data_IF_502792691601
#
_entry.id   IF_502792691601
#
_cell.length_a   1.000
_cell.length_b   1.000
_cell.length_c   1.000
_cell.angle_alpha   90.00
_cell.angle_beta   90.00
_cell.angle_gamma   90.00
#
_symmetry.space_group_name_H-M   'P 1'
#
loop_
_entity.id
_entity.type
_entity.pdbx_description
1 polymer ?
#
# COMPACT_ATOMS: atom_id res chain seq x y z
N UNK A 1 -3.36 12.42 6.54
CA UNK A 1 -4.02 11.91 6.31
C UNK A 1 -4.68 12.24 4.76
N UNK A 2 -5.16 11.11 3.99
CA UNK A 2 -6.10 10.80 2.83
C UNK A 2 -6.81 10.54 2.32
N UNK A 3 -7.24 10.67 1.19
CA UNK A 3 -8.67 9.85 1.02
C UNK A 3 -8.99 8.59 0.78
N UNK A 4 -9.93 7.98 1.01
CA UNK A 4 -10.30 6.79 0.49
C UNK A 4 -11.48 6.79 -0.86
N UNK A 5 -11.35 6.07 -2.22
CA UNK A 5 -11.88 5.76 -2.75
C UNK A 5 -12.92 4.59 -2.87
N UNK A 6 -13.98 4.42 -2.46
CA UNK A 6 -14.64 3.30 -2.39
C UNK A 6 -15.46 3.02 -3.65
N UNK A 7 -15.27 1.83 -4.12
CA UNK A 7 -15.73 1.12 -5.54
C UNK A 7 -16.98 -0.01 -5.28
N UNK A 8 -17.62 0.73 -5.49
CA UNK A 8 -18.81 -0.14 -5.26
C UNK A 8 -19.58 -1.03 -6.28
N UNK A 9 -18.83 -1.10 -7.34
CA UNK A 9 -18.74 -1.50 -8.72
C UNK A 9 -17.51 -1.66 -8.71
N UNK A 10 -16.97 -3.20 -9.40
CA UNK A 10 -15.66 -3.54 -9.42
C UNK A 10 -15.26 -2.72 -10.70
N UNK A 11 -16.27 -3.13 -11.72
CA UNK A 11 -16.33 -2.06 -13.35
C UNK A 11 -15.80 -0.98 -13.13
N UNK A 12 -15.92 -0.08 -12.31
CA UNK A 12 -15.26 1.26 -12.02
C UNK A 12 -13.63 0.96 -11.18
N UNK A 13 -13.25 0.03 -10.59
CA UNK A 13 -12.16 -0.38 -10.50
C UNK A 13 -11.00 -0.17 -11.64
N UNK A 14 -9.78 1.01 -11.53
CA UNK A 14 -8.94 0.59 -12.29
C UNK A 14 -8.23 -0.48 -12.55
N UNK A 15 -7.83 -1.76 -13.80
CA UNK A 15 -7.00 -2.22 -14.00
C UNK A 15 -7.20 -3.36 -12.79
N UNK A 16 -8.47 -3.85 -12.14
CA UNK A 16 -9.09 -4.89 -11.39
C UNK A 16 -8.72 -5.78 -11.33
N UNK A 17 -8.34 -6.79 -12.54
CA UNK A 17 -7.86 -7.94 -12.69
C UNK A 17 -6.10 -8.04 -11.99
N UNK A 18 -5.43 -6.83 -12.79
CA UNK A 18 -4.28 -6.41 -11.70
C UNK A 18 -4.35 -6.56 -10.39
N UNK A 19 -5.22 -5.71 -9.96
CA UNK A 19 -5.46 -4.95 -8.37
C UNK A 19 -5.52 -6.95 -7.89
N UNK A 20 -7.02 -7.87 -8.48
CA UNK A 20 -7.60 -8.70 -7.73
C UNK A 20 -5.98 -9.90 -7.45
N UNK A 21 -4.98 -9.87 -8.66
CA UNK A 21 -3.91 -10.83 -8.58
C UNK A 21 -3.09 -10.30 -7.56
N UNK A 22 -2.70 -9.32 -7.54
CA UNK A 22 -1.06 -8.23 -6.34
C UNK A 22 -2.46 -8.68 -4.96
N UNK A 23 -3.63 -8.60 -4.78
CA UNK A 23 -4.11 -8.60 -3.17
C UNK A 23 -4.08 -10.21 -3.25
N UNK A 24 -4.82 -11.03 -3.76
CA UNK A 24 -4.85 -12.72 -3.57
C UNK A 24 -3.14 -12.90 -3.60
N UNK A 25 -2.15 -12.53 -3.99
CA UNK A 25 -1.00 -12.75 -4.16
C UNK A 25 -0.17 -12.53 -2.60
N UNK A 26 -0.70 -11.61 -1.92
CA UNK A 26 -1.00 -11.72 -0.33
C UNK A 26 -1.79 -12.04 0.37
N UNK A 27 -3.08 -11.97 0.20
CA UNK A 27 -4.22 -12.58 0.82
C UNK A 27 -5.04 -13.78 0.29
N UNK A 28 -4.46 -15.09 -0.07
CA UNK A 28 -4.35 -16.16 -1.29
C UNK A 28 -5.75 -17.05 -0.39
N UNK A 29 -6.46 -16.79 1.33
CA UNK A 29 -7.48 -16.99 1.95
C UNK A 29 -8.86 -16.46 1.43
N UNK A 30 -8.31 -14.94 0.90
CA UNK A 30 -9.27 -13.96 0.42
C UNK A 30 -9.99 -14.54 -0.57
N UNK A 31 -9.62 -15.48 -1.54
CA UNK A 31 -10.23 -15.63 -2.74
C UNK A 31 -11.61 -15.78 -2.84
N UNK A 32 -12.36 -16.19 -1.80
CA UNK A 32 -13.64 -16.42 -1.83
C UNK A 32 -14.51 -15.42 -0.80
N UNK A 33 -14.01 -14.30 -0.85
CA UNK A 33 -14.36 -13.10 -0.43
C UNK A 33 -14.19 -11.95 -1.15
N UNK A 34 -14.00 -12.44 -2.57
CA UNK A 34 -13.82 -10.84 -3.37
C UNK A 34 -15.15 -10.55 -3.85
N UNK A 35 -15.41 -9.02 -4.29
CA UNK A 35 -16.52 -8.68 -4.56
C UNK A 35 -17.10 -9.10 -6.03
N UNK A 36 -17.68 -8.98 -6.02
CA UNK A 36 -18.61 -9.77 -7.24
C UNK A 36 -18.59 -11.47 -7.14
N UNK A 37 -19.13 -12.19 -6.26
CA UNK A 37 -19.21 -13.33 -5.93
C UNK A 37 -20.50 -13.47 -5.58
N UNK A 38 -21.64 -13.73 -6.83
CA UNK A 38 -22.74 -14.77 -6.29
C UNK A 38 -22.90 -15.23 -5.07
N UNK A 39 -22.05 -16.33 -4.83
CA UNK A 39 -22.03 -17.24 -3.87
C UNK A 39 -21.48 -17.14 -2.86
N UNK A 40 -20.67 -15.57 -2.81
CA UNK A 40 -19.76 -15.33 -1.45
C UNK A 40 -20.93 -14.83 -0.34
N UNK A 41 -20.34 -15.10 0.77
CA UNK A 41 -21.05 -15.41 2.44
C UNK A 41 -21.10 -13.85 2.57
N UNK A 42 -20.31 -12.74 1.87
CA UNK A 42 -20.51 -11.58 2.10
C UNK A 42 -20.43 -10.86 1.22
N UNK A 43 -20.92 -9.27 1.14
CA UNK A 43 -21.12 -8.00 0.06
C UNK A 43 -19.41 -7.42 0.69
N UNK A 44 -18.80 -7.26 -0.41
CA UNK A 44 -17.25 -7.03 -0.49
C UNK A 44 -17.19 -5.74 -1.28
N UNK A 45 -16.25 -4.77 -1.00
CA UNK A 45 -15.71 -3.94 -2.40
C UNK A 45 -14.27 -3.49 -2.27
N UNK A 46 -13.73 -3.15 -3.27
CA UNK A 46 -12.65 -2.26 -3.36
C UNK A 46 -12.58 -1.38 -2.91
N UNK A 47 -11.14 -0.92 -2.20
CA UNK A 47 -11.25 0.62 -1.89
C UNK A 47 -9.71 0.76 -1.58
N UNK A 48 -9.51 1.95 -2.70
CA UNK A 48 -7.79 2.59 -2.12
C UNK A 48 -7.87 3.59 -1.35
N UNK A 49 -6.78 3.83 -1.01
CA UNK A 49 -6.64 4.58 -0.34
C UNK A 49 -5.15 5.79 -0.46
N UNK A 50 -5.39 6.86 -0.92
CA UNK A 50 -4.86 7.71 -1.56
C UNK A 50 -3.96 9.31 -0.24
N UNK A 51 -2.91 8.21 0.11
CA UNK A 51 -2.28 9.26 1.08
C UNK A 51 -1.92 10.71 0.73
N UNK A 52 -2.21 11.50 1.42
CA UNK A 52 -1.62 13.32 1.01
C UNK A 52 -0.10 13.59 1.72
N UNK A 53 0.21 12.78 2.46
CA UNK A 53 1.66 13.09 3.29
C UNK A 53 1.66 11.42 4.02
N UNK A 54 2.74 11.27 4.54
CA UNK A 54 3.78 10.49 5.03
C UNK A 54 4.54 11.07 6.52
N UNK A 55 3.99 10.83 7.50
CA UNK A 55 4.58 10.88 8.98
C UNK A 55 5.68 9.44 9.16
N UNK A 56 6.71 9.38 9.19
CA UNK A 56 7.70 8.62 9.36
C UNK A 56 8.17 8.19 11.12
N UNK A 57 7.60 7.67 12.19
CA UNK A 57 8.74 7.27 13.12
C UNK A 57 9.95 6.27 13.32
N UNK A 58 10.98 5.94 13.43
CA UNK A 58 11.78 4.43 13.22
C UNK A 58 13.12 5.18 13.26
N UNK A 59 13.48 3.86 13.61
CA UNK A 59 15.16 3.84 14.07
C UNK A 59 15.26 2.98 15.72
N UNK A 60 16.31 2.58 16.21
CA UNK A 60 16.68 2.38 17.18
C UNK A 60 18.33 2.48 17.74
N UNK A 61 17.98 3.35 18.58
CA UNK A 61 19.93 3.07 19.12
C UNK A 61 20.58 4.16 18.77
N UNK A 62 19.98 5.28 18.05
CA UNK A 62 20.78 6.61 17.84
C UNK A 62 21.09 7.32 16.25
N UNK A 63 20.27 6.03 15.56
CA UNK A 63 19.84 6.23 14.07
C UNK A 63 18.64 6.24 13.96
N UNK A 64 18.13 7.53 13.95
CA UNK A 64 16.58 7.48 13.75
C UNK A 64 16.17 8.32 12.55
N UNK A 65 15.27 8.13 11.88
CA UNK A 65 14.61 8.95 11.46
C UNK A 65 12.98 9.54 11.58
N UNK A 66 12.67 10.75 11.91
CA UNK A 66 11.36 10.96 12.67
C UNK A 66 11.20 12.35 11.34
N UNK A 67 9.66 12.19 10.60
CA UNK A 67 9.83 13.45 10.17
C UNK A 67 8.64 12.84 8.61
N UNK A 68 8.58 13.78 8.01
CA UNK A 68 7.67 13.80 7.12
C UNK A 68 8.11 13.35 5.48
N UNK A 69 7.47 12.22 5.22
CA UNK A 69 8.20 11.67 3.46
C UNK A 69 7.66 12.37 2.89
N UNK A 70 8.33 13.31 1.84
CA UNK A 70 7.78 13.81 0.68
C UNK A 70 7.43 12.61 -0.39
N UNK A 71 5.56 12.68 -0.70
CA UNK A 71 4.71 11.63 -0.72
C UNK A 71 5.41 11.20 -2.54
N UNK A 72 5.94 12.17 -3.21
CA UNK A 72 6.83 11.52 -4.75
C UNK A 72 7.57 10.25 -4.05
N UNK A 73 8.71 10.52 -3.55
CA UNK A 73 9.60 9.44 -2.63
C UNK A 73 9.08 8.33 -2.11
N UNK A 74 7.81 7.96 -1.82
CA UNK A 74 7.30 7.10 -0.72
C UNK A 74 6.57 6.41 -1.87
N UNK A 75 5.86 7.16 -3.35
CA UNK A 75 5.03 6.44 -4.08
C UNK A 75 5.88 5.63 -5.12
N UNK A 76 7.24 6.86 -5.42
CA UNK A 76 8.23 6.20 -6.30
C UNK A 76 8.85 5.28 -5.45
N UNK A 77 9.25 4.42 -4.31
CA UNK A 77 9.97 3.93 -3.89
C UNK A 77 9.74 2.57 -4.57
N UNK A 78 10.77 1.60 -5.11
CA UNK A 78 10.65 0.18 -5.28
C UNK A 78 10.41 -0.59 -4.23
N UNK A 79 9.43 -1.12 -4.25
CA UNK A 79 8.99 -2.58 -3.17
C UNK A 79 10.63 -3.19 -2.94
N UNK A 80 10.57 -3.37 -1.46
CA UNK A 80 11.36 -3.81 -1.34
C UNK A 80 11.48 -5.82 -1.65
N UNK A 81 12.15 -5.67 -2.34
CA UNK A 81 13.26 -7.18 -3.24
C UNK A 81 13.09 -7.85 -1.79
N UNK A 82 12.82 -8.96 -1.92
CA UNK A 82 13.32 -9.54 -0.58
C UNK A 82 14.58 -9.65 -0.77
N UNK A 83 15.74 -8.64 0.15
CA UNK A 83 17.07 -9.10 0.03
C UNK A 83 17.52 -9.38 1.31
N UNK A 84 17.99 -10.35 1.90
CA UNK A 84 18.43 -10.99 2.98
C UNK A 84 18.97 -9.97 3.91
N UNK A 85 19.36 -8.44 3.29
CA UNK A 85 19.99 -8.23 3.52
C UNK A 85 19.64 -6.23 4.05
N UNK A 86 19.42 -6.01 4.95
CA UNK A 86 18.71 -4.66 5.14
C UNK A 86 19.61 -3.63 4.25
N UNK A 87 19.73 -2.86 3.88
CA UNK A 87 20.05 -1.87 3.01
C UNK A 87 19.94 -0.65 4.39
N UNK A 88 21.08 -0.34 5.20
CA UNK A 88 21.32 0.64 5.50
C UNK A 88 21.32 1.87 4.34
N UNK A 89 19.95 2.57 3.37
CA UNK A 89 19.92 3.02 2.91
C UNK A 89 19.52 4.65 2.82
N UNK A 90 21.19 5.50 3.14
CA UNK A 90 21.15 7.00 2.77
C UNK A 90 20.21 7.47 1.67
N UNK A 91 18.54 7.77 1.95
CA UNK A 91 18.07 8.80 1.36
C UNK A 91 18.31 9.64 2.26
N UNK A 92 19.08 10.55 1.78
CA UNK A 92 19.35 11.90 2.04
C UNK A 92 17.99 12.66 2.01
N UNK A 93 17.18 12.82 2.81
CA UNK A 93 16.25 13.72 3.13
C UNK A 93 16.82 15.65 3.49
N UNK A 94 17.40 15.76 2.53
CA UNK A 94 17.74 17.75 3.05
C UNK A 94 16.49 18.39 3.90
N UNK A 95 16.84 18.41 5.47
CA UNK A 95 16.01 19.08 6.02
C UNK A 95 16.19 20.60 6.33
N UNK A 96 15.71 21.13 5.54
CA UNK A 96 15.47 22.97 5.40
C UNK A 96 15.52 23.01 7.20
#
# INVERSE_FOLDING_TARGET
>A
MGDVTVFRDSRLVPDVDAIRACYLKKHPDARWWLPDDDKGAHISYWARFDPHDVYFVGGFGGEHYIGQIPLHLYQGSPPILESEHGVAGRILIEQL
#
